data_IF_487849889541
#
_entry.id   IF_487849889541
#
_cell.length_a   1.000
_cell.length_b   1.000
_cell.length_c   1.000
_cell.angle_alpha   90.00
_cell.angle_beta   90.00
_cell.angle_gamma   90.00
#
_symmetry.space_group_name_H-M   'P 1'
#
loop_
_entity.id
_entity.type
_entity.pdbx_description
1 polymer ?
#
# COMPACT_ATOMS: atom_id res chain seq x y z
N UNK A 1 -34.88 -3.03 32.76
CA UNK A 1 -33.28 -2.42 32.15
C UNK A 1 -32.97 -2.32 30.72
N UNK A 2 -34.00 -3.50 30.02
CA UNK A 2 -33.54 -3.63 28.63
C UNK A 2 -34.18 -2.51 27.40
N UNK A 3 -34.84 -1.69 28.26
CA UNK A 3 -34.87 0.08 27.56
C UNK A 3 -34.29 1.18 27.88
N UNK A 4 -33.84 1.28 28.90
CA UNK A 4 -32.45 2.05 29.32
C UNK A 4 -31.34 1.95 28.24
N UNK A 5 -31.03 0.71 27.79
CA UNK A 5 -29.60 0.00 27.20
C UNK A 5 -30.16 1.02 25.80
N UNK A 6 -31.20 0.93 25.18
CA UNK A 6 -31.74 0.69 23.84
C UNK A 6 -31.99 2.59 23.88
N UNK A 7 -32.36 3.39 24.83
CA UNK A 7 -32.28 4.17 24.90
C UNK A 7 -31.22 5.44 24.65
N UNK A 8 -30.44 5.27 25.47
CA UNK A 8 -28.85 5.93 25.64
C UNK A 8 -28.19 5.67 24.47
N UNK A 9 -28.17 4.47 23.98
CA UNK A 9 -27.69 3.83 22.28
C UNK A 9 -28.40 5.04 21.40
N UNK A 10 -29.76 5.04 21.13
CA UNK A 10 -30.92 6.20 20.26
C UNK A 10 -30.18 7.55 20.77
N UNK A 11 -30.30 7.96 22.19
CA UNK A 11 -29.42 9.32 22.87
C UNK A 11 -28.32 9.62 22.11
N UNK A 12 -26.99 8.84 22.08
CA UNK A 12 -25.67 9.21 21.92
C UNK A 12 -25.83 9.16 19.92
N UNK A 13 -26.71 8.45 19.43
CA UNK A 13 -27.05 8.38 18.15
C UNK A 13 -27.89 9.54 17.91
N UNK A 14 -28.57 9.90 18.40
CA UNK A 14 -29.57 11.23 18.34
C UNK A 14 -28.37 12.48 18.73
N UNK A 15 -27.66 12.79 19.70
CA UNK A 15 -26.75 13.16 19.85
C UNK A 15 -25.42 14.13 18.82
N UNK A 16 -25.55 12.39 18.08
CA UNK A 16 -24.39 12.69 16.63
C UNK A 16 -25.26 13.52 15.73
N UNK A 17 -26.33 13.16 15.23
CA UNK A 17 -27.08 14.00 14.25
C UNK A 17 -27.12 15.16 14.63
N UNK A 18 -26.56 15.98 15.85
CA UNK A 18 -26.77 17.03 16.30
C UNK A 18 -25.27 17.59 16.38
N UNK A 19 -24.48 17.41 16.99
CA UNK A 19 -22.88 17.19 17.28
C UNK A 19 -22.49 16.96 15.75
N UNK A 20 -22.48 16.40 14.40
CA UNK A 20 -22.42 16.22 13.25
C UNK A 20 -22.88 16.85 12.71
N UNK A 21 -24.27 17.43 12.77
CA UNK A 21 -24.97 18.50 12.25
C UNK A 21 -24.30 20.17 12.55
N UNK A 22 -23.55 20.30 13.76
CA UNK A 22 -23.02 21.78 13.84
C UNK A 22 -21.64 21.55 13.84
N UNK A 23 -20.90 20.61 13.31
CA UNK A 23 -18.76 20.55 12.63
C UNK A 23 -18.99 20.22 11.17
N UNK A 24 -20.24 19.26 10.44
CA UNK A 24 -20.13 18.75 8.97
C UNK A 24 -19.74 20.12 8.12
N UNK A 25 -20.75 20.88 8.37
CA UNK A 25 -20.46 22.51 7.55
C UNK A 25 -18.97 23.37 7.39
N UNK A 26 -18.53 22.86 8.20
CA UNK A 26 -17.08 23.67 8.52
C UNK A 26 -15.92 22.47 7.93
N UNK A 27 -16.25 21.26 7.65
CA UNK A 27 -15.09 20.38 7.25
C UNK A 27 -15.30 20.05 6.27
N UNK A 28 -16.21 20.04 4.94
CA UNK A 28 -16.44 20.26 3.82
C UNK A 28 -15.73 20.71 2.94
N UNK A 29 -15.11 22.07 3.47
CA UNK A 29 -14.71 23.42 2.78
C UNK A 29 -12.83 23.49 2.87
N UNK A 30 -12.22 22.43 3.24
CA UNK A 30 -10.94 22.50 3.75
C UNK A 30 -10.35 20.91 3.43
N UNK A 31 -10.96 19.89 2.88
CA UNK A 31 -10.74 18.85 2.05
C UNK A 31 -9.32 19.63 0.64
N UNK A 32 -9.80 20.70 0.72
CA UNK A 32 -8.23 21.40 -0.27
C UNK A 32 -7.20 21.59 0.84
N UNK A 33 -6.12 20.81 0.68
CA UNK A 33 -4.87 20.91 1.50
C UNK A 33 -4.57 21.04 2.82
N UNK A 34 -5.02 20.06 3.16
CA UNK A 34 -3.72 19.25 4.64
C UNK A 34 -2.59 19.22 4.10
N UNK A 35 -1.63 20.73 3.64
CA UNK A 35 -0.05 20.25 3.58
C UNK A 35 0.07 19.13 4.40
N UNK A 36 1.03 17.80 4.45
CA UNK A 36 1.22 17.40 5.51
C UNK A 36 2.23 17.99 6.58
N UNK A 37 2.17 17.60 7.55
CA UNK A 37 2.98 18.57 8.68
C UNK A 37 4.76 18.05 8.16
N UNK A 38 5.46 17.88 7.40
CA UNK A 38 6.76 17.62 7.23
C UNK A 38 7.51 18.08 6.01
N UNK A 39 7.97 19.96 5.84
CA UNK A 39 8.80 19.54 4.94
C UNK A 39 10.03 19.01 5.02
N UNK A 40 9.94 18.20 4.30
CA UNK A 40 10.77 16.73 4.46
C UNK A 40 10.68 17.30 3.03
N UNK A 41 12.50 17.77 2.80
CA UNK A 41 13.21 17.81 1.40
C UNK A 41 13.09 16.82 0.54
N UNK A 42 13.07 17.72 -0.68
CA UNK A 42 12.64 16.50 -2.29
C UNK A 42 11.81 15.36 -2.01
N UNK A 43 10.42 15.69 -1.87
CA UNK A 43 9.17 14.49 -2.22
C UNK A 43 9.83 13.60 -3.25
N UNK A 44 10.90 13.58 -4.00
CA UNK A 44 10.33 13.39 -5.70
C UNK A 44 11.09 11.51 -5.26
N UNK A 45 10.54 10.94 -5.30
CA UNK A 45 10.81 8.99 -5.92
C UNK A 45 11.09 8.04 -5.10
N UNK A 46 10.08 8.21 -3.73
CA UNK A 46 10.30 6.86 -2.91
C UNK A 46 9.26 6.28 -2.87
N UNK A 47 10.02 4.79 -2.99
CA UNK A 47 8.53 3.80 -2.97
C UNK A 47 7.40 3.66 -1.97
N UNK A 48 6.00 3.80 -2.12
CA UNK A 48 4.92 4.23 -1.61
C UNK A 48 4.66 3.25 -0.56
N UNK A 49 4.58 3.21 0.87
CA UNK A 49 3.14 2.42 1.50
C UNK A 49 2.28 3.75 1.66
N UNK A 50 0.94 3.15 1.73
CA UNK A 50 0.03 4.23 2.03
C UNK A 50 -0.76 3.29 3.46
N UNK A 51 -0.92 4.07 4.58
CA UNK A 51 -1.09 3.69 5.80
C UNK A 51 -2.69 4.47 6.05
N UNK A 52 -3.73 3.58 5.95
CA UNK A 52 -5.15 4.11 6.34
C UNK A 52 -5.80 3.39 7.26
N UNK A 53 -6.19 4.43 8.04
CA UNK A 53 -7.08 4.42 9.63
C UNK A 53 -7.45 5.70 10.45
N UNK A 54 -7.15 5.17 11.58
CA UNK A 54 -7.99 6.53 12.54
C UNK A 54 -6.76 6.91 13.88
N UNK A 55 -7.49 8.19 14.34
CA UNK A 55 -6.53 8.42 15.12
C UNK A 55 -5.49 7.99 16.25
N UNK A 56 -5.61 6.81 16.48
CA UNK A 56 -5.13 6.35 17.21
C UNK A 56 -3.80 5.55 16.69
N UNK A 57 -4.07 5.07 15.28
CA UNK A 57 -2.93 4.80 14.39
C UNK A 57 -2.53 5.88 13.60
N UNK A 58 -3.06 7.39 13.86
CA UNK A 58 -2.32 8.52 13.01
C UNK A 58 -0.99 8.89 14.05
N UNK A 59 -0.95 8.67 15.19
CA UNK A 59 0.22 8.83 16.31
C UNK A 59 -0.99 9.96 17.05
N UNK A 60 -1.95 9.81 17.53
CA UNK A 60 -2.80 10.41 18.32
C UNK A 60 -2.71 9.41 19.89
N UNK A 61 -2.05 10.33 20.90
CA UNK A 61 -2.03 9.51 22.17
C UNK A 61 -0.18 9.10 22.02
N UNK A 62 0.08 9.37 21.11
CA UNK A 62 1.92 8.53 20.72
C UNK A 62 3.10 9.46 21.48
N UNK A 63 2.95 10.54 22.35
CA UNK A 63 3.53 11.30 23.00
C UNK A 63 3.84 11.29 24.72
N UNK A 64 4.84 12.26 25.19
CA UNK A 64 4.83 12.59 26.52
C UNK A 64 4.53 14.58 27.02
N UNK A 65 5.11 14.65 25.82
CA UNK A 65 4.64 16.41 25.96
C UNK A 65 3.33 16.90 25.07
N UNK A 66 2.84 16.52 24.18
CA UNK A 66 1.75 16.81 23.67
C UNK A 66 1.22 15.28 22.81
N UNK A 67 -0.10 15.56 22.97
CA UNK A 67 -1.36 14.56 22.34
C UNK A 67 -1.12 14.03 20.57
N UNK A 68 0.01 14.73 20.54
CA UNK A 68 0.00 14.53 18.61
C UNK A 68 1.59 14.18 18.08
N UNK A 69 1.97 12.80 18.29
CA UNK A 69 3.31 12.55 18.16
C UNK A 69 3.40 12.06 16.64
N UNK A 70 3.30 12.82 15.77
CA UNK A 70 3.15 12.32 14.17
C UNK A 70 4.83 11.27 14.25
N UNK A 71 5.77 11.89 14.61
CA UNK A 71 7.18 11.54 14.64
C UNK A 71 7.39 9.94 15.31
N UNK A 72 6.11 9.21 16.16
CA UNK A 72 6.22 8.40 16.89
C UNK A 72 5.28 7.62 16.38
N UNK A 73 4.39 8.21 15.29
CA UNK A 73 3.21 7.43 14.94
C UNK A 73 3.55 5.62 14.51
N UNK A 74 2.99 4.60 14.37
CA UNK A 74 3.00 3.50 13.95
C UNK A 74 3.28 3.43 12.31
N UNK A 75 2.71 4.19 11.20
CA UNK A 75 3.39 4.46 9.79
C UNK A 75 4.93 5.06 9.90
N UNK A 76 4.88 6.30 11.24
CA UNK A 76 6.42 6.77 11.23
C UNK A 76 7.12 5.27 11.50
N UNK A 77 6.62 4.61 12.32
CA UNK A 77 7.76 3.24 13.24
C UNK A 77 7.98 2.40 11.26
N UNK A 78 7.26 2.43 11.27
CA UNK A 78 7.11 1.33 9.90
C UNK A 78 8.03 1.71 9.03
N UNK A 79 8.04 3.65 8.13
CA UNK A 79 9.23 3.88 7.55
C UNK A 79 10.29 3.79 7.98
N UNK A 80 10.54 4.24 9.12
CA UNK A 80 11.92 3.84 9.92
C UNK A 80 12.87 2.55 9.62
N UNK A 81 12.04 1.43 10.30
CA UNK A 81 12.25 0.00 10.10
C UNK A 81 12.49 -0.06 9.15
N UNK A 82 11.90 -0.23 7.70
CA UNK A 82 11.73 -0.19 6.50
C UNK A 82 13.39 0.19 6.17
N UNK A 83 13.04 1.76 6.08
CA UNK A 83 14.42 2.48 5.53
C UNK A 83 15.99 1.52 6.31
N UNK A 84 15.83 1.39 7.69
CA UNK A 84 16.79 0.65 8.79
C UNK A 84 17.11 -0.60 7.47
N UNK A 85 16.37 -0.97 6.57
CA UNK A 85 16.84 -2.07 5.95
C UNK A 85 17.49 -1.63 4.82
N UNK A 86 17.84 -0.72 4.43
CA UNK A 86 18.50 0.32 3.30
C UNK A 86 17.31 0.08 2.10
N UNK A 87 16.11 0.10 2.56
CA UNK A 87 14.71 0.26 1.35
C UNK A 87 14.49 1.76 1.37
N UNK A 88 14.25 2.13 0.05
CA UNK A 88 14.03 3.64 0.11
C UNK A 88 12.26 3.90 -0.13
N UNK A 89 11.82 3.71 1.13
CA UNK A 89 10.11 3.71 1.17
C UNK A 89 9.84 5.26 2.26
N UNK A 90 8.74 5.46 1.45
CA UNK A 90 8.02 6.72 2.31
C UNK A 90 6.74 5.93 2.62
N UNK A 91 6.76 6.11 3.82
CA UNK A 91 4.72 6.12 4.67
C UNK A 91 4.05 7.08 4.49
N UNK A 92 2.71 7.08 3.66
CA UNK A 92 1.97 8.36 3.61
C UNK A 92 0.87 8.19 4.33
N UNK A 93 0.99 8.55 5.45
CA UNK A 93 0.04 8.26 6.86
C UNK A 93 -1.19 8.87 6.35
N UNK A 94 -1.99 8.41 5.84
CA UNK A 94 -3.47 9.27 5.24
C UNK A 94 -4.41 8.52 6.48
N UNK A 95 -3.89 8.31 7.65
CA UNK A 95 -4.99 8.42 9.00
C UNK A 95 -5.65 9.18 9.11
N UNK A 96 -6.94 9.64 9.52
CA UNK A 96 -7.98 10.25 9.80
C UNK A 96 -8.89 10.21 10.95
N UNK A 97 -8.63 11.07 11.95
CA UNK A 97 -9.22 10.89 13.37
C UNK A 97 -10.35 11.34 13.17
N UNK A 98 -11.25 10.39 13.83
CA UNK A 98 -12.55 10.58 14.20
C UNK A 98 -12.80 9.87 12.94
N UNK A 99 -12.71 9.06 11.83
CA UNK A 99 -13.23 8.49 11.15
C UNK A 99 -13.47 7.02 11.49
N UNK A 100 -15.05 6.75 10.48
CA UNK A 100 -15.50 5.33 10.39
C UNK A 100 -14.73 4.98 9.22
N UNK A 101 -14.98 3.35 8.96
CA UNK A 101 -14.40 2.66 7.32
C UNK A 101 -15.07 3.48 6.51
N UNK A 102 -16.56 3.72 6.48
CA UNK A 102 -17.27 3.95 5.37
C UNK A 102 -17.21 5.57 4.94
N UNK A 103 -16.11 6.48 5.80
CA UNK A 103 -15.32 7.82 5.17
C UNK A 103 -14.50 7.39 4.08
N UNK A 104 -14.05 5.97 4.14
CA UNK A 104 -13.08 5.86 2.93
C UNK A 104 -13.42 5.05 1.75
N UNK A 105 -15.01 4.83 2.08
CA UNK A 105 -15.43 4.26 0.75
C UNK A 105 -15.57 5.26 -0.58
N UNK A 106 -16.27 6.40 -0.05
CA UNK A 106 -16.74 7.39 -0.45
C UNK A 106 -15.99 7.60 -1.92
N UNK A 107 -16.15 8.11 -2.70
CA UNK A 107 -15.88 8.37 -3.98
C UNK A 107 -14.88 9.98 -3.74
N UNK A 108 -13.66 9.87 -4.00
CA UNK A 108 -12.41 11.16 -3.47
C UNK A 108 -11.60 11.08 -2.27
N UNK A 109 -12.46 9.52 -1.35
CA UNK A 109 -12.05 9.06 -0.35
C UNK A 109 -10.45 8.82 -0.17
N UNK A 110 -9.48 8.47 0.57
CA UNK A 110 -8.11 7.98 0.73
C UNK A 110 -8.43 6.58 0.26
N UNK A 111 -9.24 5.83 0.72
CA UNK A 111 -9.42 4.24 0.47
C UNK A 111 -10.34 4.43 -0.67
N UNK A 112 -10.54 5.01 -1.75
CA UNK A 112 -11.44 5.13 -2.84
C UNK A 112 -10.67 4.56 -3.96
N UNK A 113 -11.79 3.57 -4.85
CA UNK A 113 -10.90 2.76 -6.31
C UNK A 113 -10.41 3.94 -6.60
N UNK A 114 -10.57 5.39 -6.70
CA UNK A 114 -10.03 6.26 -7.81
C UNK A 114 -8.77 6.74 -7.24
N UNK A 115 -8.47 7.22 -5.82
CA UNK A 115 -7.54 7.30 -4.73
C UNK A 115 -6.45 6.10 -4.78
N UNK A 116 -7.20 4.84 -4.84
CA UNK A 116 -5.74 3.92 -4.69
C UNK A 116 -5.20 3.34 -5.97
N UNK A 117 -6.41 3.60 -6.98
CA UNK A 117 -5.44 3.12 -8.50
C UNK A 117 -4.67 4.21 -8.66
N UNK A 118 -5.50 5.71 -8.41
CA UNK A 118 -3.85 6.67 -9.12
C UNK A 118 -2.67 7.22 -8.09
N UNK A 119 -2.56 6.14 -6.90
CA UNK A 119 -1.62 5.74 -5.76
C UNK A 119 -0.36 4.82 -6.74
N UNK A 120 0.98 5.32 -6.58
CA UNK A 120 1.78 4.16 -6.68
C UNK A 120 2.45 2.93 -5.54
N UNK A 121 1.43 3.32 -4.71
CA UNK A 121 1.67 2.43 -3.29
C UNK A 121 1.20 1.42 -4.26
N UNK A 122 2.57 0.30 -3.77
CA UNK A 122 2.06 -1.22 -3.95
C UNK A 122 1.49 -2.01 -2.40
N UNK A 123 1.49 -1.50 -0.99
CA UNK A 123 1.18 -2.00 0.56
C UNK A 123 0.49 -0.80 0.47
N UNK A 124 -0.86 -1.48 0.80
CA UNK A 124 -2.06 -0.59 1.77
C UNK A 124 -1.76 -1.45 3.65
N UNK A 125 -2.06 -0.51 4.16
CA UNK A 125 -2.29 -0.81 5.43
C UNK A 125 -3.20 -0.27 6.13
N UNK A 126 -4.32 -1.00 6.41
CA UNK A 126 -5.76 -0.55 7.48
C UNK A 126 -5.92 -1.16 8.89
N UNK A 127 -5.90 0.08 9.52
CA UNK A 127 -6.27 0.29 10.97
C UNK A 127 -7.34 0.99 11.05
N UNK A 128 -8.63 0.48 11.33
CA UNK A 128 -9.90 0.53 11.55
C UNK A 128 -10.84 -0.27 12.86
N UNK A 129 -11.75 0.51 13.27
CA UNK A 129 -12.91 -0.23 14.18
C UNK A 129 -13.13 0.79 15.44
N UNK A 130 -12.38 1.41 16.16
CA UNK A 130 -12.68 2.27 17.35
C UNK A 130 -13.47 3.50 16.86
N UNK A 131 -13.60 4.24 16.00
CA UNK A 131 -14.92 5.49 15.73
C UNK A 131 -16.52 4.01 15.12
N UNK A 132 -16.37 3.20 14.47
CA UNK A 132 -17.14 2.41 14.27
C UNK A 132 -17.54 1.56 15.17
N UNK A 133 -16.95 0.91 16.50
CA UNK A 133 -17.33 0.55 17.76
C UNK A 133 -18.53 2.09 18.21
N UNK A 134 -17.58 2.65 18.65
CA UNK A 134 -18.21 3.99 18.99
C UNK A 134 -19.72 4.32 18.40
N UNK A 135 -19.77 4.92 17.18
CA UNK A 135 -20.58 5.75 16.39
C UNK A 135 -20.90 5.36 15.03
N UNK A 136 -20.93 3.56 15.42
CA UNK A 136 -21.55 2.39 14.00
C UNK A 136 -22.05 1.24 14.12
N UNK A 137 -21.79 0.37 13.59
CA UNK A 137 -22.63 -0.34 13.61
C UNK A 137 -21.50 -1.50 12.98
N UNK A 138 -21.84 -2.81 13.77
CA UNK A 138 -20.81 -3.94 13.34
C UNK A 138 -20.97 -4.40 12.04
N UNK A 139 -22.23 -4.19 11.58
CA UNK A 139 -23.06 -4.97 10.21
C UNK A 139 -22.50 -3.76 9.21
N UNK A 140 -22.70 -2.40 9.40
CA UNK A 140 -22.31 -1.30 8.57
C UNK A 140 -20.47 -1.42 8.15
N UNK A 141 -19.72 -1.33 9.42
CA UNK A 141 -18.15 -1.99 9.64
C UNK A 141 -18.14 -3.47 8.42
N UNK A 142 -18.63 -4.14 8.40
CA UNK A 142 -18.05 -5.39 7.97
C UNK A 142 -18.36 -4.95 6.14
N UNK A 143 -20.14 -4.67 6.14
CA UNK A 143 -19.91 -4.21 4.66
C UNK A 143 -19.29 -3.38 4.12
N UNK A 144 -18.58 -2.00 4.60
CA UNK A 144 -17.54 -0.94 4.21
C UNK A 144 -16.34 -1.63 4.23
N UNK A 145 -15.94 -2.34 5.33
CA UNK A 145 -14.35 -2.77 5.15
C UNK A 145 -13.98 -3.94 4.41
N UNK A 146 -15.02 -4.73 4.13
CA UNK A 146 -15.26 -5.55 3.19
C UNK A 146 -14.60 -4.88 1.15
N UNK A 147 -15.59 -3.67 1.34
CA UNK A 147 -15.85 -2.71 0.04
C UNK A 147 -14.21 -2.25 -0.18
N UNK A 148 -14.05 -1.88 0.94
CA UNK A 148 -12.14 -1.03 0.95
C UNK A 148 -11.26 -2.19 0.75
N UNK A 149 -11.28 -3.33 1.54
CA UNK A 149 -9.92 -4.29 0.85
C UNK A 149 -10.51 -4.57 -0.21
N UNK A 150 -11.31 -5.29 -1.09
CA UNK A 150 -12.21 -5.07 -2.67
C UNK A 150 -11.35 -4.52 -3.37
N UNK A 151 -12.02 -2.85 -2.88
CA UNK A 151 -10.88 -1.55 -3.76
C UNK A 151 -9.52 -1.72 -3.74
N UNK A 152 -9.09 -1.77 -2.81
CA UNK A 152 -7.66 -2.07 -2.71
C UNK A 152 -7.18 -2.96 -3.86
N UNK A 153 -7.62 -4.46 -3.58
CA UNK A 153 -7.05 -5.45 -4.34
C UNK A 153 -7.49 -5.33 -5.48
N UNK A 154 -8.75 -4.44 -6.30
CA UNK A 154 -8.91 -4.04 -7.64
C UNK A 154 -7.58 -3.34 -7.99
N UNK A 155 -7.36 -2.28 -7.46
CA UNK A 155 -6.19 -1.23 -7.41
C UNK A 155 -4.87 -1.81 -7.25
N UNK A 156 -4.74 -3.19 -7.27
CA UNK A 156 -3.37 -4.32 -7.28
C UNK A 156 -2.71 -3.87 -6.17
N UNK A 157 -3.42 -3.76 -4.94
CA UNK A 157 -2.61 -3.56 -3.88
C UNK A 157 -2.26 -4.88 -2.93
N UNK A 158 -0.95 -4.90 -2.05
CA UNK A 158 -1.16 -6.06 -0.92
C UNK A 158 -1.60 -5.42 0.02
N UNK A 159 -2.14 -5.69 0.22
CA UNK A 159 -3.30 -5.57 1.79
C UNK A 159 -3.04 -6.03 2.92
N UNK A 160 -2.47 -5.02 3.92
CA UNK A 160 -2.14 -5.57 5.53
C UNK A 160 -3.38 -5.01 6.57
N UNK A 161 -3.60 -5.80 7.06
CA UNK A 161 -4.84 -4.88 7.82
C UNK A 161 -3.96 -5.43 9.46
N UNK A 162 -4.57 -4.62 10.26
CA UNK A 162 -4.62 -5.34 11.74
C UNK A 162 -5.54 -5.22 12.45
N UNK A 163 -6.00 -5.71 14.09
CA UNK A 163 -7.12 -5.27 14.43
C UNK A 163 -7.23 -3.76 14.70
N UNK A 164 -8.38 -3.61 15.30
CA UNK A 164 -8.35 -1.80 15.90
C UNK A 164 -7.55 -1.82 16.96
N UNK A 165 -7.05 -0.74 17.72
CA UNK A 165 -6.11 -0.58 19.00
C UNK A 165 -7.46 -0.74 19.98
N UNK A 166 -6.46 -1.57 21.47
CA UNK A 166 -7.46 -2.10 22.24
C UNK A 166 -7.76 -0.96 23.47
N UNK A 167 -8.90 -0.56 23.68
CA UNK A 167 -8.68 0.79 24.54
C UNK A 167 -9.96 -0.07 25.65
N UNK A 168 -9.42 0.12 27.00
CA UNK A 168 -10.07 -0.46 28.11
C UNK A 168 -10.52 0.65 29.12
N UNK A 169 -12.01 0.58 29.44
CA UNK A 169 -12.98 1.39 29.84
C UNK A 169 -13.23 0.65 31.08
N UNK A 170 -12.93 1.68 32.26
CA UNK A 170 -12.97 1.34 33.40
C UNK A 170 -14.48 1.56 34.01
N UNK A 171 -15.19 2.31 33.67
CA UNK A 171 -16.52 2.56 33.64
C UNK A 171 -17.47 1.07 33.43
N UNK A 172 -17.86 0.39 34.33
CA UNK A 172 -18.84 -0.51 33.67
C UNK A 172 -19.90 -0.39 32.65
N UNK A 173 -20.46 0.90 32.30
CA UNK A 173 -21.37 1.48 31.72
C UNK A 173 -20.88 1.96 30.00
N UNK A 174 -19.45 1.69 29.77
CA UNK A 174 -18.89 1.58 28.79
C UNK A 174 -18.38 0.84 27.93
N UNK A 175 -18.13 -0.25 29.36
CA UNK A 175 -17.77 -1.62 28.53
C UNK A 175 -17.88 -2.40 27.13
N UNK A 176 -19.32 -1.64 26.54
CA UNK A 176 -19.89 -2.40 25.72
C UNK A 176 -19.19 -2.01 24.55
N UNK A 177 -17.75 -0.80 24.42
CA UNK A 177 -17.34 -0.20 23.66
C UNK A 177 -16.09 -1.59 23.20
N UNK A 178 -16.04 -2.31 24.15
CA UNK A 178 -14.66 -3.34 24.49
C UNK A 178 -15.31 -4.38 23.57
N UNK A 179 -16.60 -4.66 23.96
CA UNK A 179 -17.55 -6.09 23.37
C UNK A 179 -17.70 -5.84 22.20
N UNK A 180 -18.21 -4.20 21.36
CA UNK A 180 -18.39 -3.87 20.24
C UNK A 180 -17.07 -4.02 19.55
N UNK A 181 -15.93 -3.65 19.89
CA UNK A 181 -14.08 -3.73 19.35
C UNK A 181 -14.03 -5.38 19.36
N UNK A 182 -14.39 -6.16 20.25
CA UNK A 182 -14.21 -7.42 19.86
C UNK A 182 -15.14 -8.28 18.68
N UNK A 183 -16.23 -8.22 18.52
CA UNK A 183 -17.45 -7.98 17.07
C UNK A 183 -16.11 -7.67 16.18
N UNK A 184 -16.04 -6.66 15.93
CA UNK A 184 -15.27 -5.92 15.24
C UNK A 184 -14.10 -7.00 14.86
N UNK A 185 -13.22 -7.23 15.79
CA UNK A 185 -12.06 -7.96 15.63
C UNK A 185 -12.21 -9.26 14.52
N UNK A 186 -13.24 -10.06 15.46
CA UNK A 186 -13.72 -11.50 14.58
C UNK A 186 -14.30 -10.86 13.53
N UNK A 187 -15.11 -9.73 13.42
CA UNK A 187 -15.17 -9.44 11.66
C UNK A 187 -13.85 -9.38 10.84
N UNK A 188 -12.84 -8.50 11.07
CA UNK A 188 -11.81 -8.32 10.53
C UNK A 188 -11.21 -9.81 10.16
N UNK A 189 -10.80 -10.49 11.22
CA UNK A 189 -10.55 -11.98 11.22
C UNK A 189 -11.29 -12.55 9.82
N UNK A 190 -12.12 -12.73 9.92
CA UNK A 190 -13.59 -13.90 8.97
C UNK A 190 -13.23 -12.86 7.59
N UNK A 191 -13.14 -11.85 7.69
CA UNK A 191 -12.73 -10.97 6.01
C UNK A 191 -11.73 -11.45 5.28
N UNK A 192 -10.49 -11.48 6.82
CA UNK A 192 -9.15 -11.61 5.73
C UNK A 192 -8.87 -12.71 5.04
N UNK A 193 -9.67 -13.52 6.85
CA UNK A 193 -9.40 -15.49 6.00
C UNK A 193 -10.23 -15.56 4.47
N UNK A 194 -11.71 -15.09 4.45
CA UNK A 194 -12.40 -15.11 3.12
C UNK A 194 -11.82 -14.19 1.85
N UNK A 195 -11.16 -13.16 2.27
CA UNK A 195 -10.43 -12.54 1.06
C UNK A 195 -9.12 -13.14 0.77
N UNK A 196 -8.62 -13.87 1.49
CA UNK A 196 -6.98 -14.44 1.53
C UNK A 196 -6.13 -13.23 1.17
N UNK A 197 -6.34 -12.30 2.77
CA UNK A 197 -5.41 -10.66 3.00
C UNK A 197 -4.98 -10.83 4.81
N UNK A 198 -3.55 -10.35 4.24
CA UNK A 198 -2.49 -10.63 5.23
C UNK A 198 -3.34 -9.88 6.71
N UNK A 199 -3.40 -10.63 7.64
CA UNK A 199 -3.60 -10.21 9.06
C UNK A 199 -2.54 -10.23 9.72
N UNK A 200 -2.33 -9.32 10.66
CA UNK A 200 -1.20 -8.97 11.51
C UNK A 200 -1.95 -9.07 13.10
N UNK A 201 -2.01 -10.53 13.42
CA UNK A 201 -2.74 -10.66 15.10
C UNK A 201 -1.78 -9.90 15.96
N UNK A 202 -2.83 -9.76 17.10
CA UNK A 202 -1.97 -8.98 18.70
C UNK A 202 -1.09 -8.11 18.52
N UNK A 203 -0.96 -6.70 18.68
CA UNK A 203 -0.35 -6.16 18.81
C UNK A 203 -0.67 -4.50 17.95
N UNK A 204 -1.50 -4.01 18.78
CA UNK A 204 -1.47 -2.74 18.52
C UNK A 204 -2.40 -1.32 19.96
N UNK A 205 -2.13 -0.83 20.24
CA UNK A 205 -1.85 0.27 21.65
C UNK A 205 -3.02 -0.19 22.12
N UNK A 206 -2.58 -0.39 23.55
CA UNK A 206 -3.42 -0.77 24.92
C UNK A 206 -3.78 0.58 25.46
N UNK A 207 -4.65 1.55 25.03
CA UNK A 207 -4.93 2.57 25.79
C UNK A 207 -5.37 2.88 26.39
N UNK A 208 -4.72 2.50 27.98
CA UNK A 208 -5.81 2.56 29.10
C UNK A 208 -5.92 4.02 29.16
N UNK A 209 -6.92 4.68 28.79
CA UNK A 209 -7.41 5.83 29.28
C UNK A 209 -7.61 6.69 30.74
N UNK A 210 -7.63 7.83 31.12
CA UNK A 210 -7.78 7.57 32.42
C UNK A 210 -9.63 8.64 32.66
N UNK A 211 -10.03 9.12 33.52
CA UNK A 211 -11.21 9.64 33.69
C UNK A 211 -11.62 10.66 33.07
N UNK A 212 -10.60 10.98 32.09
CA UNK A 212 -10.54 12.37 31.15
C UNK A 212 -10.40 12.05 30.02
N UNK A 213 -10.07 11.06 29.57
CA UNK A 213 -10.11 10.28 28.49
C UNK A 213 -8.18 10.78 28.06
N UNK A 214 -7.56 10.79 28.75
CA UNK A 214 -6.16 10.93 28.32
C UNK A 214 -5.24 9.14 28.70
N UNK A 215 -4.48 9.22 27.86
CA UNK A 215 -3.64 8.02 27.33
C UNK A 215 -2.78 7.87 28.70
N UNK A 216 -3.21 7.10 29.56
CA UNK A 216 -1.96 6.38 30.90
C UNK A 216 -0.99 5.28 30.74
N UNK A 217 -0.84 5.28 29.41
CA UNK A 217 0.73 4.82 28.79
C UNK A 217 1.40 5.80 28.03
N UNK A 218 2.55 6.47 27.83
CA UNK A 218 3.33 6.84 27.37
C UNK A 218 3.73 6.05 25.93
N UNK A 219 4.76 7.15 24.87
CA UNK A 219 5.24 7.05 23.98
C UNK A 219 5.96 5.15 24.11
N UNK A 220 6.15 4.42 24.97
CA UNK A 220 6.74 3.05 25.22
C UNK A 220 5.47 2.07 24.79
N UNK A 221 4.29 2.54 25.46
CA UNK A 221 3.11 1.56 24.59
C UNK A 221 2.72 1.40 23.56
N UNK A 222 2.86 2.45 22.78
CA UNK A 222 2.61 2.93 21.28
C UNK A 222 3.89 2.51 20.60
N UNK A 223 5.36 2.42 20.72
CA UNK A 223 5.90 1.67 20.25
C UNK A 223 6.08 0.01 20.38
N UNK A 224 5.55 -0.12 21.36
CA UNK A 224 5.28 -2.09 21.75
C UNK A 224 3.83 -2.64 20.89
N UNK A 225 3.13 -1.98 20.94
CA UNK A 225 1.74 -2.07 19.75
C UNK A 225 2.53 -1.86 18.41
N UNK A 226 3.26 -1.33 17.87
CA UNK A 226 3.24 -0.81 16.55
C UNK A 226 4.53 -2.28 16.12
N UNK A 227 4.93 -2.36 17.08
CA UNK A 227 5.90 -3.74 16.56
C UNK A 227 5.72 -5.14 15.64
N UNK A 228 4.89 -5.72 15.90
CA UNK A 228 4.48 -6.87 14.76
C UNK A 228 4.00 -6.36 13.59
N UNK A 229 3.14 -5.35 13.16
CA UNK A 229 3.19 -4.48 11.88
C UNK A 229 4.28 -4.35 11.34
N UNK A 230 5.30 -3.59 12.51
CA UNK A 230 6.60 -3.07 11.84
C UNK A 230 7.06 -4.07 11.33
N UNK A 231 7.72 -5.21 11.89
CA UNK A 231 8.69 -6.73 11.74
C UNK A 231 7.84 -7.35 10.36
N UNK A 232 6.45 -7.15 10.47
CA UNK A 232 5.54 -7.92 9.46
C UNK A 232 6.05 -7.07 7.86
N UNK A 233 5.39 -5.65 8.00
CA UNK A 233 6.00 -4.99 6.46
C UNK A 233 7.26 -5.11 6.90
N UNK A 234 8.20 -4.78 7.68
CA UNK A 234 9.55 -4.56 7.08
C UNK A 234 10.20 -6.32 6.56
N UNK A 235 9.38 -7.01 6.77
CA UNK A 235 9.56 -8.46 6.08
C UNK A 235 9.00 -8.62 4.69
N UNK A 236 7.81 -8.06 4.33
CA UNK A 236 7.23 -8.45 3.09
C UNK A 236 7.85 -7.22 2.24
N UNK A 237 8.28 -6.11 2.91
CA UNK A 237 8.53 -4.59 1.85
C UNK A 237 9.52 -4.89 1.14
N UNK A 238 10.99 -6.17 1.46
CA UNK A 238 12.23 -6.53 0.64
C UNK A 238 11.63 -7.29 -0.45
N UNK A 239 10.04 -8.29 -0.28
CA UNK A 239 9.77 -9.14 -1.20
C UNK A 239 8.99 -8.37 -2.77
N UNK A 240 8.36 -7.55 -1.89
CA UNK A 240 7.27 -6.47 -2.91
C UNK A 240 8.65 -5.66 -3.73
N UNK A 241 9.72 -5.48 -3.36
CA UNK A 241 10.06 -4.63 -4.15
C UNK A 241 11.02 -5.86 -5.40
N UNK A 242 11.39 -6.97 -4.53
CA UNK A 242 12.07 -7.64 -6.05
C UNK A 242 11.39 -7.91 -6.59
N UNK A 243 10.20 -8.53 -6.05
CA UNK A 243 8.98 -8.45 -7.22
C UNK A 243 8.72 -7.59 -8.16
N UNK A 244 8.62 -7.00 -7.56
CA UNK A 244 8.44 -5.06 -8.94
C UNK A 244 9.74 -5.24 -9.98
N UNK A 245 10.83 -5.55 -9.27
CA UNK A 245 12.03 -5.45 -9.53
C UNK A 245 11.89 -6.61 -11.08
N UNK A 246 11.21 -7.87 -10.53
CA UNK A 246 10.91 -9.53 -12.00
C UNK A 246 9.95 -8.92 -12.63
N UNK A 247 8.96 -8.04 -12.14
CA UNK A 247 7.48 -7.83 -12.62
C UNK A 247 7.96 -6.88 -13.90
N UNK A 248 9.09 -5.67 -13.22
CA UNK A 248 9.95 -4.89 -14.40
C UNK A 248 10.77 -5.55 -15.81
N UNK A 249 11.01 -6.67 -15.12
CA UNK A 249 12.08 -7.37 -15.91
C UNK A 249 11.18 -8.16 -17.25
N UNK A 250 10.35 -8.65 -16.58
CA UNK A 250 8.81 -9.50 -17.40
C UNK A 250 8.68 -8.87 -18.44
N UNK A 251 8.02 -7.74 -17.91
CA UNK A 251 7.30 -6.55 -19.15
C UNK A 251 8.68 -6.36 -19.60
N UNK A 252 9.83 -5.81 -19.78
CA UNK A 252 11.50 -5.14 -20.65
C UNK A 252 11.73 -6.12 -21.38
N UNK A 253 11.69 -7.46 -20.94
CA UNK A 253 12.37 -8.62 -21.49
C UNK A 253 10.89 -9.09 -22.80
N UNK A 254 9.49 -9.43 -22.03
CA UNK A 254 8.47 -10.35 -23.02
C UNK A 254 7.40 -9.38 -23.31
N UNK A 255 7.35 -8.35 -22.48
CA UNK A 255 5.92 -7.01 -22.81
C UNK A 255 4.71 -8.21 -22.00
N UNK A 256 4.78 -8.45 -21.02
CA UNK A 256 3.84 -9.98 -20.60
C UNK A 256 4.11 -9.36 -19.33
N UNK A 257 2.93 -9.54 -18.94
CA UNK A 257 2.89 -9.98 -17.10
C UNK A 257 3.83 -11.26 -16.39
N UNK A 258 4.34 -11.89 -15.58
CA UNK A 258 4.99 -13.12 -15.14
C UNK A 258 3.67 -14.04 -13.97
N UNK A 259 3.68 -14.89 -14.77
CA UNK A 259 3.25 -15.87 -13.98
C UNK A 259 3.17 -16.23 -12.78
N UNK A 260 2.72 -16.52 -11.86
CA UNK A 260 2.71 -16.25 -10.35
C UNK A 260 3.70 -17.32 -9.69
N UNK A 261 3.73 -18.30 -10.91
CA UNK A 261 5.27 -19.41 -10.24
C UNK A 261 6.24 -18.88 -10.64
N UNK A 262 6.71 -17.95 -11.53
CA UNK A 262 7.37 -17.21 -12.53
C UNK A 262 8.22 -16.07 -11.42
N UNK A 263 7.07 -15.27 -10.86
CA UNK A 263 7.31 -14.51 -10.21
C UNK A 263 8.07 -14.95 -8.80
N UNK A 264 7.48 -16.06 -8.03
CA UNK A 264 8.19 -16.26 -7.24
C UNK A 264 9.36 -17.19 -7.33
N UNK A 265 9.49 -17.42 -8.32
CA UNK A 265 10.73 -18.28 -8.47
C UNK A 265 12.26 -17.57 -9.06
N UNK A 266 12.04 -16.30 -9.40
CA UNK A 266 12.36 -15.73 -10.04
C UNK A 266 12.86 -14.39 -8.40
N UNK A 267 11.69 -14.31 -7.92
CA UNK A 267 11.71 -13.42 -6.74
C UNK A 267 12.76 -14.56 -5.73
N UNK A 268 12.48 -15.43 -5.68
CA UNK A 268 13.23 -16.11 -4.75
C UNK A 268 14.87 -16.55 -5.11
N UNK A 269 15.00 -16.55 -6.21
CA UNK A 269 16.94 -16.62 -6.49
C UNK A 269 17.16 -14.85 -5.99
N UNK A 270 16.36 -13.73 -6.87
CA UNK A 270 17.31 -12.68 -6.41
C UNK A 270 17.23 -12.13 -5.03
N UNK A 271 17.02 -12.86 -4.52
CA UNK A 271 17.27 -12.99 -2.76
C UNK A 271 18.17 -12.94 -2.03
N UNK A 272 18.78 -14.10 -3.50
CA UNK A 272 20.13 -14.94 -2.65
C UNK A 272 21.47 -14.69 -3.85
N UNK A 273 21.16 -14.13 -5.01
CA UNK A 273 21.81 -14.01 -6.13
C UNK A 273 22.61 -12.44 -7.03
N UNK A 274 23.09 -12.28 -7.89
CA UNK A 274 23.85 -11.26 -8.60
C UNK A 274 22.55 -10.55 -9.36
N UNK A 275 21.75 -9.30 -9.12
CA UNK A 275 21.18 -8.87 -9.62
C UNK A 275 21.22 -8.97 -11.62
N UNK A 276 22.84 -8.28 -11.83
CA UNK A 276 22.82 -8.10 -13.15
C UNK A 276 23.00 -9.51 -13.98
N UNK A 277 23.22 -10.79 -13.27
CA UNK A 277 23.62 -12.03 -14.11
C UNK A 277 22.43 -12.79 -13.62
N UNK A 278 21.75 -12.54 -12.74
CA UNK A 278 20.15 -13.02 -13.06
C UNK A 278 19.27 -12.57 -13.82
N UNK A 279 19.78 -11.16 -13.79
CA UNK A 279 18.50 -10.39 -15.12
C UNK A 279 18.99 -10.94 -16.87
N UNK A 280 20.09 -11.24 -16.58
CA UNK A 280 21.02 -11.51 -18.06
C UNK A 280 20.87 -12.84 -18.22
N UNK A 281 20.61 -13.99 -17.15
CA UNK A 281 20.00 -15.09 -17.73
C UNK A 281 18.58 -14.89 -18.36
N UNK A 282 17.51 -14.56 -17.14
CA UNK A 282 16.51 -14.30 -18.10
C UNK A 282 16.11 -13.71 -19.12
N UNK A 283 17.28 -12.56 -19.65
CA UNK A 283 17.30 -12.35 -20.79
C UNK A 283 17.82 -12.89 -21.97
N UNK A 284 18.38 -14.19 -21.68
CA UNK A 284 19.09 -15.20 -22.67
C UNK A 284 17.81 -16.19 -22.91
N UNK A 285 16.71 -16.23 -22.34
CA UNK A 285 15.32 -16.72 -22.67
C UNK A 285 14.53 -16.16 -24.14
N UNK A 286 15.13 -14.98 -24.45
CA UNK A 286 15.08 -14.16 -25.75
C UNK A 286 15.80 -14.69 -26.83
N UNK A 287 15.88 -14.54 -28.10
CA UNK A 287 16.42 -14.71 -29.18
C UNK A 287 18.31 -14.01 -29.19
N UNK A 288 18.86 -14.30 -29.47
CA UNK A 288 19.82 -13.80 -29.97
C UNK A 288 20.26 -12.58 -30.56
N UNK A 289 19.59 -11.62 -29.97
CA UNK A 289 19.97 -10.30 -30.63
C UNK A 289 21.00 -9.77 -31.06
N UNK A 290 21.58 -9.00 -31.91
CA UNK A 290 22.11 -8.00 -31.39
C UNK A 290 22.06 -6.97 -30.37
N UNK A 291 23.26 -6.29 -29.90
CA UNK A 291 23.03 -5.40 -28.56
C UNK A 291 21.54 -4.30 -29.23
N UNK A 292 21.77 -3.58 -30.23
CA UNK A 292 20.77 -2.80 -30.89
C UNK A 292 19.61 -3.19 -30.80
N UNK A 293 19.55 -4.73 -31.06
CA UNK A 293 18.06 -5.18 -31.38
C UNK A 293 17.60 -5.47 -29.98
N UNK A 294 18.26 -5.80 -29.43
CA UNK A 294 17.88 -5.74 -28.02
C UNK A 294 17.42 -5.05 -27.38
N UNK A 295 17.91 -3.49 -27.49
CA UNK A 295 18.09 -1.76 -26.28
C UNK A 295 16.21 -2.06 -27.08
N UNK A 296 16.41 -2.35 -28.85
CA UNK A 296 15.01 -1.63 -29.06
C UNK A 296 13.88 -2.15 -28.72
N UNK A 297 13.74 -3.46 -28.31
CA UNK A 297 12.49 -4.89 -27.55
C UNK A 297 12.67 -4.18 -26.49
N UNK A 298 13.52 -4.05 -25.75
CA UNK A 298 13.26 -3.33 -24.12
C UNK A 298 12.62 -1.82 -24.34
N UNK A 299 12.81 -0.85 -25.08
CA UNK A 299 11.86 0.49 -25.08
C UNK A 299 10.98 0.26 -25.75
N UNK A 300 10.22 -0.65 -26.29
CA UNK A 300 9.18 -0.87 -26.59
C UNK A 300 8.57 -1.57 -26.27
N UNK A 301 9.19 -2.84 -25.39
CA UNK A 301 8.64 -3.37 -24.18
C UNK A 301 7.77 -2.15 -22.66
N UNK A 302 9.09 -1.86 -22.51
CA UNK A 302 8.45 -0.97 -21.54
C UNK A 302 7.69 0.41 -21.74
N UNK A 303 8.16 1.17 -22.50
CA UNK A 303 7.75 2.15 -22.89
C UNK A 303 6.98 2.67 -24.27
N UNK A 304 6.29 1.84 -24.94
CA UNK A 304 5.90 1.71 -26.55
C UNK A 304 6.48 2.33 -27.42
N UNK A 305 7.24 3.14 -27.38
CA UNK A 305 8.22 3.81 -27.78
C UNK A 305 9.99 3.38 -28.85
N UNK A 306 10.24 3.94 -29.15
CA UNK A 306 11.68 3.66 -29.60
C UNK A 306 12.87 4.37 -28.90
N UNK A 307 14.02 4.00 -28.89
CA UNK A 307 14.81 4.48 -27.94
C UNK A 307 15.27 5.65 -28.72
N UNK A 308 15.72 6.88 -28.25
CA UNK A 308 16.71 7.74 -28.54
C UNK A 308 17.95 7.16 -28.99
N UNK A 309 18.52 7.65 -30.15
CA UNK A 309 20.05 7.05 -30.76
C UNK A 309 21.01 7.51 -29.11
N UNK A 310 20.59 8.22 -28.78
CA UNK A 310 21.89 8.52 -27.20
C UNK A 310 22.07 7.11 -25.98
N UNK A 311 20.88 6.76 -25.79
CA UNK A 311 20.27 5.80 -25.19
C UNK A 311 20.18 4.37 -26.31
N UNK A 312 20.14 4.62 -27.15
CA UNK A 312 20.68 3.42 -28.08
C UNK A 312 21.89 3.15 -28.35
N UNK A 313 22.91 4.23 -28.45
CA UNK A 313 24.26 3.97 -28.65
C UNK A 313 25.28 3.46 -26.81
N UNK A 314 24.27 4.55 -26.00
CA UNK A 314 24.82 4.13 -24.47
C UNK A 314 24.69 2.66 -24.36
N UNK A 315 23.74 1.94 -24.48
CA UNK A 315 23.65 0.35 -23.81
C UNK A 315 23.59 -0.56 -24.54
N UNK A 316 23.95 -0.37 -26.24
CA UNK A 316 24.54 -0.89 -27.01
C UNK A 316 26.24 -1.31 -26.76
N UNK A 317 26.63 0.03 -26.54
CA UNK A 317 27.85 -0.36 -26.20
C UNK A 317 28.33 -0.95 -25.15
N UNK A 318 27.37 -0.77 -23.70
CA UNK A 318 27.48 -1.51 -22.16
C UNK A 318 27.02 -3.12 -22.66
N UNK A 319 25.84 -3.53 -23.66
CA UNK A 319 26.00 -4.61 -23.46
C UNK A 319 27.64 -5.75 -24.77
N UNK A 320 27.84 -4.55 -25.41
CA UNK A 320 29.10 -5.16 -26.55
C UNK A 320 30.33 -5.02 -25.43
N UNK A 321 30.49 -4.24 -24.32
CA UNK A 321 31.99 -4.76 -24.15
C UNK A 321 32.01 -5.76 -22.77
N UNK A 322 30.72 -5.76 -22.05
CA UNK A 322 29.87 -6.66 -21.23
C UNK A 322 29.26 -7.97 -21.69
N UNK A 323 29.48 -9.12 -22.45
CA UNK A 323 29.22 -9.70 -23.15
C UNK A 323 28.54 -10.77 -22.13
N UNK A 324 28.82 -11.02 -20.65
CA UNK A 324 28.22 -11.85 -19.37
C UNK A 324 27.19 -11.41 -19.13
N UNK A 325 27.42 -10.26 -18.60
CA UNK A 325 26.46 -9.39 -17.99
C UNK A 325 25.67 -7.87 -18.69
N UNK A 326 26.05 -7.63 -19.09
CA UNK A 326 25.70 -6.38 -19.88
C UNK A 326 24.12 -5.98 -20.33
N UNK A 327 23.41 -7.29 -20.63
CA UNK A 327 21.80 -6.75 -20.87
C UNK A 327 21.41 -6.60 -19.39
N UNK A 328 21.70 -7.26 -18.45
CA UNK A 328 21.76 -7.27 -17.03
C UNK A 328 21.90 -5.96 -16.43
N UNK A 329 22.89 -5.46 -16.38
CA UNK A 329 23.50 -4.72 -16.58
C UNK A 329 22.35 -3.18 -16.73
N UNK A 330 21.77 -3.59 -17.80
CA UNK A 330 20.85 -2.22 -19.03
C UNK A 330 19.82 -2.44 -18.30
N UNK A 331 19.35 -3.22 -18.43
CA UNK A 331 17.50 -3.70 -17.45
C UNK A 331 17.74 -3.18 -15.78
N UNK A 332 19.01 -3.41 -14.99
CA UNK A 332 18.97 -2.91 -14.07
C UNK A 332 18.86 -1.37 -13.80
N UNK A 333 20.04 -0.81 -14.71
CA UNK A 333 20.10 0.51 -14.96
C UNK A 333 18.97 1.44 -15.18
N UNK A 334 17.73 0.74 -16.51
CA UNK A 334 16.53 1.41 -16.83
C UNK A 334 15.90 1.29 -15.38
N UNK A 335 15.16 0.08 -14.68
CA UNK A 335 14.98 -0.32 -14.20
C UNK A 335 14.92 0.55 -12.54
N UNK A 336 16.45 0.77 -12.45
CA UNK A 336 16.55 1.81 -11.37
C UNK A 336 15.97 3.33 -11.68
N UNK A 337 16.22 3.23 -12.35
CA UNK A 337 16.05 4.81 -13.19
C UNK A 337 14.41 5.11 -13.21
N UNK A 338 13.61 4.03 -13.37
CA UNK A 338 11.99 4.47 -13.65
C UNK A 338 11.69 4.04 -12.45
N UNK A 339 12.01 3.10 -11.57
CA UNK A 339 11.75 3.18 -9.84
C UNK A 339 11.73 3.99 -9.15
N UNK A 340 13.08 4.71 -9.37
CA UNK A 340 13.41 6.07 -8.45
C UNK A 340 12.84 7.47 -9.85
N UNK A 341 12.09 7.36 -10.68
CA UNK A 341 11.68 8.42 -11.16
C UNK A 341 12.93 9.69 -11.74
N UNK A 342 14.23 9.50 -12.02
CA UNK A 342 15.19 10.09 -11.99
C UNK A 342 15.62 10.19 -13.87
N UNK A 343 14.75 9.20 -14.60
CA UNK A 343 14.22 10.02 -15.89
C UNK A 343 13.81 11.30 -16.17
N UNK A 344 14.29 12.19 -16.99
CA UNK A 344 13.78 13.43 -17.29
C UNK A 344 12.41 13.33 -18.67
N UNK A 345 12.03 12.17 -18.86
CA UNK A 345 10.49 11.57 -19.93
C UNK A 345 9.87 11.11 -18.39
N UNK A 346 8.95 12.42 -18.18
CA UNK A 346 7.88 11.62 -16.81
C UNK A 346 7.05 10.59 -17.90
N UNK A 347 6.57 10.33 -19.03
CA UNK A 347 5.66 9.85 -19.64
C UNK A 347 6.25 8.24 -19.13
N UNK A 348 7.99 8.10 -19.58
CA UNK A 348 8.03 7.03 -19.31
C UNK A 348 8.07 6.20 -17.97
N UNK A 349 8.28 7.15 -16.90
CA UNK A 349 8.17 6.93 -16.02
C UNK A 349 6.86 6.35 -15.61
N UNK A 350 5.99 6.96 -16.13
CA UNK A 350 4.73 6.86 -15.34
C UNK A 350 4.44 5.43 -15.93
N UNK A 351 4.61 4.97 -17.59
CA UNK A 351 4.21 4.26 -18.46
C UNK A 351 4.86 2.68 -17.66
N UNK A 352 6.06 2.93 -17.61
CA UNK A 352 7.02 1.82 -16.52
C UNK A 352 5.99 1.25 -15.38
N UNK A 353 5.77 2.58 -14.29
CA UNK A 353 4.94 2.38 -13.24
C UNK A 353 3.67 1.75 -13.41
N UNK A 354 2.90 2.23 -13.97
CA UNK A 354 1.38 1.38 -14.61
C UNK A 354 1.64 -0.18 -15.23
N UNK A 355 2.67 -0.21 -15.60
CA UNK A 355 2.78 -1.64 -16.64
C UNK A 355 3.52 -2.66 -15.08
N UNK A 356 4.56 -1.90 -14.35
CA UNK A 356 4.84 -2.99 -12.99
C UNK A 356 3.55 -3.08 -12.15
N UNK A 357 2.68 -2.28 -11.69
CA UNK A 357 1.58 -1.74 -10.91
C UNK A 357 0.22 -2.90 -11.30
N UNK A 358 0.34 -3.17 -12.82
CA UNK A 358 -0.67 -4.25 -13.32
C UNK A 358 0.11 -5.09 -13.43
N UNK A 359 1.21 -5.59 -13.81
CA UNK A 359 2.09 -7.25 -13.53
C UNK A 359 2.14 -7.79 -12.28
N UNK A 360 2.26 -6.74 -10.84
CA UNK A 360 1.91 -6.87 -9.25
C UNK A 360 0.66 -7.20 -9.41
N UNK A 361 -0.54 -6.73 -10.29
CA UNK A 361 -1.87 -7.24 -9.28
C UNK A 361 -1.93 -8.40 -9.73
N UNK A 362 -1.98 -8.81 -11.49
CA UNK A 362 -1.61 -10.14 -12.16
C UNK A 362 -0.99 -11.08 -10.90
N UNK A 363 0.22 -11.00 -10.83
CA UNK A 363 1.13 -12.00 -10.50
C UNK A 363 1.36 -12.02 -9.32
N UNK A 364 1.24 -11.01 -8.24
CA UNK A 364 1.31 -11.14 -6.56
C UNK A 364 -0.01 -10.97 -6.19
N UNK A 365 -1.40 -10.49 -6.33
CA UNK A 365 -2.20 -10.13 -6.15
C UNK A 365 -3.29 -11.35 -6.00
N UNK A 366 -3.31 -11.21 -7.36
CA UNK A 366 -4.84 -12.19 -7.79
C UNK A 366 -3.95 -13.64 -7.80
N UNK A 367 -2.78 -13.86 -7.94
CA UNK A 367 -2.80 -15.55 -7.89
C UNK A 367 -2.85 -16.04 -9.23
N UNK A 368 -3.31 -15.77 -10.68
CA UNK A 368 -4.15 -16.15 -11.42
C UNK A 368 -2.74 -16.84 -12.11
N UNK A 369 -3.35 -18.43 -11.97
CA UNK A 369 -2.30 -19.79 -12.06
C UNK A 369 -2.09 -19.94 -13.94
N UNK A 370 -3.11 -19.05 -14.27
CA UNK A 370 -3.13 -19.54 -15.69
C UNK A 370 -2.08 -19.18 -16.62
N UNK A 371 -1.54 -20.23 -17.24
CA UNK A 371 -0.40 -19.96 -17.93
C UNK A 371 -0.60 -19.88 -19.57
N UNK A 372 -2.26 -19.83 -20.06
CA UNK A 372 -2.53 -19.71 -21.01
C UNK A 372 -3.19 -18.53 -21.36
N UNK A 373 -3.37 -17.32 -20.51
CA UNK A 373 -3.35 -16.16 -21.33
C UNK A 373 -2.17 -15.49 -20.95
N UNK A 374 -1.18 -14.53 -22.22
CA UNK A 374 -0.49 -13.79 -22.22
C UNK A 374 -0.76 -12.80 -22.15
N UNK A 375 -1.15 -11.94 -20.80
CA UNK A 375 -1.73 -10.68 -20.15
C UNK A 375 -0.45 -9.69 -20.91
N UNK A 376 -0.59 -9.10 -21.89
CA UNK A 376 -0.11 -8.49 -22.62
C UNK A 376 0.19 -6.82 -21.88
N UNK A 377 0.78 -6.41 -21.73
CA UNK A 377 0.92 -5.24 -21.35
C UNK A 377 0.85 -4.14 -22.18
N UNK A 378 1.47 -3.84 -23.39
CA UNK A 378 1.73 -3.02 -24.34
C UNK A 378 0.16 -2.02 -24.71
N UNK A 379 -0.77 -2.44 -23.81
CA UNK A 379 -2.37 -1.77 -23.33
C UNK A 379 -2.20 -0.41 -22.44
N UNK A 380 -1.32 -1.03 -21.62
CA UNK A 380 -1.15 -0.18 -20.32
C UNK A 380 -0.34 0.73 -21.01
N UNK A 381 -0.34 1.97 -20.58
CA UNK A 381 0.35 3.30 -21.03
C UNK A 381 0.54 4.73 -19.48
N UNK A 382 0.60 5.52 -20.01
CA UNK A 382 1.14 6.68 -18.71
C UNK A 382 -0.11 6.87 -18.28
N UNK A 383 -1.57 6.75 -18.79
CA UNK A 383 -2.93 6.86 -18.42
C UNK A 383 -3.18 5.79 -16.83
N UNK A 384 -4.47 6.38 -15.95
CA UNK A 384 -4.68 5.50 -14.86
C UNK A 384 -5.69 4.96 -15.64
N UNK A 385 -6.31 5.31 -16.35
CA UNK A 385 -7.94 4.72 -17.62
C UNK A 385 -7.12 3.72 -18.15
N UNK A 386 -6.19 3.33 -18.49
CA UNK A 386 -5.56 1.99 -19.33
C UNK A 386 -5.27 0.76 -17.85
N UNK A 387 -4.67 1.43 -16.39
CA UNK A 387 -4.47 0.68 -15.59
C UNK A 387 -6.11 0.03 -15.15
N UNK A 388 -6.69 0.93 -15.12
CA UNK A 388 -8.29 0.32 -14.12
C UNK A 388 -8.67 -0.37 -15.65
N UNK A 389 -8.66 -0.19 -17.12
CA UNK A 389 -9.15 -1.44 -17.59
C UNK A 389 -8.17 -2.62 -18.10
N UNK A 390 -7.32 -2.51 -17.59
CA UNK A 390 -6.42 -4.09 -17.26
C UNK A 390 -7.15 -4.51 -15.83
N UNK A 391 -6.97 -3.94 -15.13
CA UNK A 391 -7.59 -4.54 -13.56
C UNK A 391 -8.36 -4.87 -13.40
N UNK A 392 -9.87 -3.98 -14.58
CA UNK A 392 -11.13 -4.73 -14.27
C UNK A 392 -11.04 -6.40 -14.94
N UNK A 393 -10.14 -6.25 -16.38
CA UNK A 393 -10.27 -7.39 -17.22
C UNK A 393 -9.86 -8.87 -16.35
N UNK A 394 -9.34 -8.79 -14.87
CA UNK A 394 -8.93 -9.60 -14.22
C UNK A 394 -9.59 -9.92 -13.38
N UNK A 395 -10.80 -9.65 -13.44
CA UNK A 395 -11.78 -10.03 -12.92
C UNK A 395 -12.94 -10.36 -13.94
#
# INVERSE_FOLDING_TARGET
MSNYYLNRRKFLQGSAVLGAGLLAPAIFSSAASATSPCDRGDVTYRKLITAIGESTFRGYLGGTDYPWCYDKSIPQQVEDAVRAKGLNYSVDNRAISSTKVICHVAPGAAGSDEVLAETNTNIVILNFGINDAVYGTVDEFKSKFCELIENCKKAGKRVVVTHPNKIKMDDPDDRWIEETLTEISAAITTICQNKNVELVTDGLVYVELDDQFHPVAGAEGYIKAGKKLVDHVSTIAPVVARQARIVGAYVALFGRTAEKGGLDYWESRLANEDQDELLTEMANYLPDYTPSAFVKTVYQNLFGRSADQGGLNFWSKVITDNPQSGKGQMLNGIIDTMQNGTSSRQSDIDTYRHRVHCGMAYGAVYGITDVASDHNLAVVNNTWQSVRAYTESLF
#
